data_IF_009466587792
#
_entry.id   IF_009466587792
#
_cell.length_a   1.000
_cell.length_b   1.000
_cell.length_c   1.000
_cell.angle_alpha   90.00
_cell.angle_beta   90.00
_cell.angle_gamma   90.00
#
_symmetry.space_group_name_H-M   'P 1'
#
loop_
_entity.id
_entity.type
_entity.pdbx_description
1 polymer ?
#
# COMPACT_ATOMS: atom_id res chain seq x y z
N UNK A 1 -17.53 -52.14 5.38
CA UNK A 1 -16.44 -50.84 5.84
C UNK A 1 -16.69 -49.86 5.89
N UNK A 2 -16.70 -48.95 6.56
CA UNK A 2 -17.06 -47.17 6.53
C UNK A 2 -16.20 -47.08 5.92
N UNK A 3 -16.44 -45.78 4.82
CA UNK A 3 -15.09 -45.32 3.99
C UNK A 3 -14.61 -44.30 4.82
N UNK A 4 -13.37 -44.18 5.01
CA UNK A 4 -12.07 -43.29 5.63
C UNK A 4 -12.55 -41.94 5.36
N UNK A 5 -12.97 -40.75 5.64
CA UNK A 5 -13.35 -39.43 5.51
C UNK A 5 -11.82 -39.02 5.74
N UNK A 6 -11.91 -38.04 4.90
CA UNK A 6 -10.60 -37.52 4.56
C UNK A 6 -9.80 -36.70 5.94
N UNK A 7 -10.95 -36.22 7.00
CA UNK A 7 -10.83 -35.78 8.23
C UNK A 7 -10.44 -36.75 9.17
N UNK A 8 -10.28 -38.02 8.69
CA UNK A 8 -9.45 -39.18 9.35
C UNK A 8 -7.87 -39.27 9.14
N UNK A 9 -7.35 -39.01 8.41
CA UNK A 9 -6.09 -38.89 8.09
C UNK A 9 -5.27 -38.16 9.45
N UNK A 10 -4.10 -38.54 9.54
CA UNK A 10 -3.00 -37.85 10.11
C UNK A 10 -2.72 -36.41 9.61
N UNK A 11 -2.37 -35.34 10.59
CA UNK A 11 -2.98 -34.30 9.75
C UNK A 11 -1.67 -33.62 8.54
N UNK A 12 -0.34 -34.21 9.02
CA UNK A 12 0.88 -34.53 8.11
C UNK A 12 0.23 -35.02 6.58
N UNK A 13 -0.25 -36.21 6.72
CA UNK A 13 -0.82 -37.28 5.65
C UNK A 13 -1.57 -36.20 4.63
N UNK A 14 -2.44 -35.01 5.56
CA UNK A 14 -3.84 -34.58 4.75
C UNK A 14 -3.06 -33.30 4.19
N UNK A 15 -1.67 -32.51 4.81
CA UNK A 15 -1.23 -31.81 4.49
C UNK A 15 -0.06 -32.10 3.03
N UNK A 16 0.32 -33.30 2.95
CA UNK A 16 1.02 -33.64 2.35
C UNK A 16 0.31 -34.04 0.80
N UNK A 17 -1.15 -34.49 0.99
CA UNK A 17 -1.82 -35.09 0.23
C UNK A 17 -2.40 -33.59 -0.87
N UNK A 18 -2.53 -32.63 0.08
CA UNK A 18 -3.42 -30.69 -0.08
C UNK A 18 -1.79 -30.48 -1.30
N UNK A 19 -0.55 -30.24 -1.06
CA UNK A 19 0.00 -29.76 -1.27
C UNK A 19 0.35 -30.89 -2.67
N UNK A 20 0.36 -31.54 -2.90
CA UNK A 20 0.07 -32.50 -4.35
C UNK A 20 -0.64 -32.08 -5.23
N UNK A 21 -1.82 -32.33 -4.84
CA UNK A 21 -3.06 -31.73 -5.26
C UNK A 21 -2.96 -29.91 -5.64
N UNK A 22 -2.06 -29.39 -4.99
CA UNK A 22 -2.35 -28.22 -5.47
C UNK A 22 -1.22 -27.71 -6.72
N UNK A 23 0.04 -28.68 -6.95
CA UNK A 23 1.08 -28.84 -7.81
C UNK A 23 0.85 -28.71 -8.81
N UNK A 24 -0.42 -29.60 -9.04
CA UNK A 24 -0.73 -30.14 -10.74
C UNK A 24 -1.88 -29.43 -11.08
N UNK A 25 -2.53 -28.18 -10.21
CA UNK A 25 -3.85 -27.94 -10.79
C UNK A 25 -2.59 -26.73 -11.54
N UNK A 26 -2.08 -26.31 -11.09
CA UNK A 26 -1.49 -24.80 -11.15
C UNK A 26 -0.36 -25.01 -13.05
N UNK A 27 -0.23 -26.55 -13.27
CA UNK A 27 -0.23 -26.32 -14.58
C UNK A 27 -1.04 -26.28 -15.52
N UNK A 28 -2.18 -26.21 -15.23
CA UNK A 28 -3.37 -26.05 -16.48
C UNK A 28 -3.71 -24.73 -16.45
N UNK A 29 -2.85 -23.45 -16.32
CA UNK A 29 -3.69 -22.06 -16.26
C UNK A 29 -3.05 -20.66 -17.36
N UNK A 30 -3.80 -20.17 -18.07
CA UNK A 30 -2.90 -19.58 -19.24
C UNK A 30 -3.00 -18.22 -18.85
N UNK A 31 -2.94 -17.39 -19.91
CA UNK A 31 -2.06 -16.07 -19.97
C UNK A 31 -2.97 -14.65 -19.32
N UNK A 32 -4.00 -15.06 -18.44
CA UNK A 32 -4.90 -13.72 -17.80
C UNK A 32 -3.96 -12.81 -16.92
N UNK A 33 -3.75 -11.51 -16.77
CA UNK A 33 -2.92 -10.96 -15.55
C UNK A 33 -3.83 -11.25 -13.99
N UNK A 34 -4.88 -11.66 -14.15
CA UNK A 34 -5.95 -11.86 -12.69
C UNK A 34 -5.24 -13.23 -12.19
N UNK A 35 -5.10 -14.29 -13.47
CA UNK A 35 -4.39 -15.43 -13.09
C UNK A 35 -3.00 -15.68 -12.65
N UNK A 36 -1.98 -14.81 -13.38
CA UNK A 36 -0.93 -14.49 -13.36
C UNK A 36 -0.75 -13.85 -11.79
N UNK A 37 -1.00 -12.68 -11.07
CA UNK A 37 -1.54 -12.87 -10.11
C UNK A 37 -1.54 -13.57 -8.48
N UNK A 38 -2.55 -14.53 -9.01
CA UNK A 38 -2.86 -15.78 -8.15
C UNK A 38 -1.80 -16.72 -7.94
N UNK A 39 -1.14 -16.64 -9.51
CA UNK A 39 0.05 -17.79 -9.47
C UNK A 39 1.00 -17.32 -8.72
N UNK A 40 1.35 -16.21 -8.76
CA UNK A 40 2.42 -15.59 -8.04
C UNK A 40 2.65 -15.73 -6.56
N UNK A 41 1.57 -15.06 -5.88
CA UNK A 41 0.71 -15.10 -4.80
C UNK A 41 0.84 -16.59 -3.92
N UNK A 42 0.38 -17.41 -5.08
CA UNK A 42 0.50 -18.94 -4.95
C UNK A 42 1.43 -19.41 -4.55
N UNK A 43 2.78 -19.15 -5.74
CA UNK A 43 4.10 -19.99 -5.28
C UNK A 43 4.82 -19.18 -4.18
N UNK A 44 3.88 -18.09 -3.63
CA UNK A 44 5.10 -16.95 -2.78
C UNK A 44 6.29 -15.89 -3.41
N UNK A 45 6.28 -14.89 -3.51
CA UNK A 45 6.93 -13.53 -3.90
C UNK A 45 8.15 -13.79 -4.09
N UNK A 46 8.71 -14.38 -3.02
CA UNK A 46 10.00 -15.06 -2.70
C UNK A 46 11.07 -16.00 -3.98
N UNK A 47 9.92 -16.90 -4.49
CA UNK A 47 10.02 -18.05 -5.28
C UNK A 47 10.61 -17.44 -6.58
N UNK A 48 9.71 -16.29 -7.26
CA UNK A 48 10.00 -15.75 -8.41
C UNK A 48 10.99 -15.41 -9.10
N UNK A 49 11.37 -15.92 -10.18
CA UNK A 49 12.52 -15.49 -11.12
C UNK A 49 12.65 -13.98 -10.76
N UNK A 50 13.94 -13.35 -10.66
CA UNK A 50 14.82 -12.03 -10.23
C UNK A 50 14.07 -11.14 -11.17
N UNK A 51 13.72 -11.28 -12.45
CA UNK A 51 13.36 -10.46 -13.71
C UNK A 51 11.51 -10.51 -13.55
N UNK A 52 11.14 -11.05 -12.62
CA UNK A 52 9.69 -10.79 -12.84
C UNK A 52 8.88 -9.86 -12.10
N UNK A 53 8.40 -9.26 -12.77
CA UNK A 53 7.27 -8.52 -12.42
C UNK A 53 6.56 -8.59 -11.20
N UNK A 54 6.53 -8.42 -9.75
CA UNK A 54 5.56 -8.54 -9.10
C UNK A 54 4.00 -7.99 -8.43
N UNK A 55 3.37 -9.08 -8.96
CA UNK A 55 1.89 -8.63 -9.35
C UNK A 55 1.19 -8.87 -7.69
N UNK A 56 0.70 -8.00 -6.83
CA UNK A 56 0.22 -7.94 -5.82
C UNK A 56 -1.31 -8.21 -6.05
N UNK A 57 -2.38 -9.31 -5.29
CA UNK A 57 -3.32 -9.32 -4.84
C UNK A 57 -4.62 -7.98 -4.48
N UNK A 58 -5.47 -8.15 -5.61
CA UNK A 58 -6.26 -6.90 -5.65
C UNK A 58 -7.25 -7.53 -4.52
N UNK A 59 -7.40 -6.12 -3.66
CA UNK A 59 -8.73 -6.00 -3.03
C UNK A 59 -9.88 -4.72 -3.34
N UNK A 60 -10.82 -4.94 -4.05
CA UNK A 60 -11.41 -3.98 -4.07
C UNK A 60 -12.82 -3.24 -3.02
N UNK A 61 -13.08 -2.12 -2.41
CA UNK A 61 -13.57 -1.80 -1.85
C UNK A 61 -14.33 -0.33 -2.22
N UNK A 62 -15.59 -0.61 -1.59
CA UNK A 62 -16.67 0.35 -2.37
C UNK A 62 -17.22 0.76 -0.84
N UNK A 63 -17.09 2.38 -0.99
CA UNK A 63 -17.70 3.09 0.61
C UNK A 63 -19.34 3.58 0.07
N UNK A 64 -20.21 3.31 0.72
CA UNK A 64 -21.23 4.03 0.57
C UNK A 64 -20.67 5.77 0.89
N UNK A 65 -21.66 6.48 0.52
CA UNK A 65 -21.88 7.71 0.85
C UNK A 65 -22.34 7.87 2.17
N UNK A 66 -22.16 6.79 2.86
CA UNK A 66 -23.00 6.60 4.30
C UNK A 66 -21.66 6.25 4.60
N UNK A 67 -21.21 6.76 5.21
CA UNK A 67 -19.80 6.80 6.05
C UNK A 67 -19.34 5.25 7.23
N UNK A 68 -20.48 4.55 7.29
CA UNK A 68 -20.22 3.58 8.22
C UNK A 68 -20.27 2.22 7.10
N UNK A 69 -20.77 2.16 6.14
CA UNK A 69 -20.72 1.12 5.48
C UNK A 69 -20.24 0.96 3.99
N UNK A 70 -18.95 0.42 4.40
CA UNK A 70 -18.06 -0.36 3.78
C UNK A 70 -18.42 -1.07 2.70
N UNK A 71 -18.45 -1.89 1.85
CA UNK A 71 -18.68 -3.07 1.11
C UNK A 71 -17.73 -3.22 0.30
N UNK A 72 -17.57 -5.10 0.38
CA UNK A 72 -15.79 -5.20 -0.41
C UNK A 72 -16.47 -5.77 -1.56
N UNK A 73 -15.92 -5.51 -3.12
CA UNK A 73 -16.80 -5.19 -3.96
C UNK A 73 -15.99 -6.69 -4.73
N UNK A 74 -14.57 -6.93 -4.61
CA UNK A 74 -13.23 -8.23 -4.90
C UNK A 74 -12.61 -8.55 -3.83
N UNK A 75 -12.11 -9.87 -3.55
CA UNK A 75 -11.20 -10.31 -3.04
C UNK A 75 -10.33 -11.29 -3.46
N UNK A 76 -9.49 -10.98 -3.98
CA UNK A 76 -8.53 -12.15 -5.09
C UNK A 76 -7.83 -13.22 -4.15
N UNK A 77 -7.40 -12.57 -2.89
CA UNK A 77 -6.77 -13.69 -1.97
C UNK A 77 -8.54 -14.42 -1.88
N UNK A 78 -9.76 -14.19 -1.46
CA UNK A 78 -10.47 -14.83 -1.27
C UNK A 78 -11.25 -15.88 -2.40
N UNK A 79 -10.54 -15.22 -3.71
CA UNK A 79 -11.10 -16.00 -4.90
C UNK A 79 -9.85 -17.26 -4.84
N UNK A 80 -8.19 -16.92 -4.65
CA UNK A 80 -7.29 -17.73 -4.39
C UNK A 80 -7.58 -18.95 -3.94
N UNK A 81 -7.98 -18.15 -2.33
CA UNK A 81 -8.66 -19.74 -1.27
C UNK A 81 -9.59 -20.47 -2.11
N UNK A 82 -10.62 -20.07 -2.99
CA UNK A 82 -11.73 -20.67 -3.76
C UNK A 82 -11.01 -21.74 -4.81
N UNK A 83 -10.27 -21.34 -5.02
CA UNK A 83 -9.19 -22.31 -6.62
C UNK A 83 -9.10 -23.50 -5.64
N UNK A 84 -8.90 -23.18 -4.10
CA UNK A 84 -8.10 -24.52 -3.65
C UNK A 84 -9.29 -25.54 -3.61
N UNK A 85 -8.60 -26.57 -4.29
CA UNK A 85 -10.14 -27.98 -4.19
C UNK A 85 -10.13 -28.47 -2.63
N UNK A 86 -9.19 -28.27 -1.64
CA UNK A 86 -9.35 -28.24 -0.37
C UNK A 86 -10.32 -27.23 0.29
N UNK A 87 -10.81 -26.39 -0.27
CA UNK A 87 -11.21 -25.06 0.37
C UNK A 87 -12.90 -25.83 -0.08
N UNK A 88 -13.33 -26.45 -0.29
CA UNK A 88 -14.33 -27.28 -1.11
C UNK A 88 -15.09 -28.23 -0.02
N UNK A 89 -14.37 -28.85 0.63
CA UNK A 89 -14.30 -30.18 1.14
C UNK A 89 -15.34 -30.00 2.49
N UNK A 90 -14.67 -29.10 3.49
CA UNK A 90 -15.30 -28.79 4.86
C UNK A 90 -14.56 -27.47 5.44
N UNK A 91 -15.72 -26.68 6.55
CA UNK A 91 -15.38 -25.30 7.00
C UNK A 91 -13.50 -25.72 7.37
N UNK A 92 -13.20 -26.57 8.01
CA UNK A 92 -12.20 -26.69 8.89
C UNK A 92 -11.01 -26.45 7.17
N UNK A 93 -10.98 -26.96 6.54
CA UNK A 93 -10.26 -27.39 5.76
C UNK A 93 -9.96 -25.88 4.56
N UNK A 94 -11.38 -25.32 4.56
CA UNK A 94 -11.01 -24.34 3.89
C UNK A 94 -10.15 -23.33 5.22
N UNK A 95 -10.30 -23.20 5.68
CA UNK A 95 -9.59 -22.49 7.02
C UNK A 95 -8.15 -22.61 6.74
N UNK A 96 -7.61 -24.17 6.60
CA UNK A 96 -6.75 -24.14 6.59
C UNK A 96 -5.80 -23.48 4.91
N UNK A 97 -6.72 -23.56 3.75
CA UNK A 97 -6.46 -23.20 2.90
C UNK A 97 -6.58 -21.50 2.71
N UNK A 98 -7.15 -21.02 3.21
CA UNK A 98 -6.95 -19.27 3.78
C UNK A 98 -5.94 -19.11 4.62
N UNK A 99 -5.46 -19.43 6.02
CA UNK A 99 -4.37 -19.47 6.33
C UNK A 99 -3.00 -19.99 5.95
N UNK A 100 -3.13 -21.27 4.72
CA UNK A 100 -2.19 -20.87 3.81
C UNK A 100 -1.88 -19.94 2.77
N UNK A 101 -3.08 -19.51 2.38
CA UNK A 101 -3.00 -18.37 0.92
C UNK A 101 -2.55 -17.24 1.82
N UNK A 102 -3.12 -17.10 3.06
CA UNK A 102 -2.52 -15.77 3.51
C UNK A 102 -0.86 -15.14 4.19
N UNK A 103 -0.65 -16.64 4.85
CA UNK A 103 0.90 -16.73 4.56
C UNK A 103 1.86 -16.43 3.51
N UNK A 104 1.07 -16.81 2.05
CA UNK A 104 2.14 -16.59 1.08
C UNK A 104 1.87 -15.10 0.56
N UNK A 105 0.60 -14.56 0.66
CA UNK A 105 0.33 -13.33 0.44
C UNK A 105 1.15 -12.33 1.17
N UNK A 106 2.09 -11.58 1.07
CA UNK A 106 2.57 -10.66 2.20
C UNK A 106 2.32 -9.51 1.43
N UNK A 107 2.20 -8.71 0.37
CA UNK A 107 1.61 -7.94 -0.05
C UNK A 107 0.09 -7.91 -0.81
N UNK A 108 -0.60 -6.85 -0.44
CA UNK A 108 -1.71 -6.67 -0.99
C UNK A 108 -2.10 -5.18 -1.34
N UNK A 109 -3.10 -5.23 -2.79
CA UNK A 109 -2.94 -4.15 -3.29
C UNK A 109 -4.63 -3.38 -2.94
N UNK A 110 -5.19 -1.96 -2.49
CA UNK A 110 -5.86 -1.61 -2.07
C UNK A 110 -6.85 -0.38 -3.66
N UNK A 111 -7.54 -1.04 -3.79
CA UNK A 111 -8.78 -0.32 -4.18
C UNK A 111 -9.71 -0.18 -4.15
N UNK A 112 -9.80 1.69 -3.50
CA UNK A 112 -10.54 2.04 -2.88
C UNK A 112 -11.65 3.24 -3.19
N UNK A 113 -12.65 3.14 -3.52
CA UNK A 113 -13.78 3.93 -4.18
C UNK A 113 -14.98 4.42 -3.68
N UNK A 114 -15.65 5.38 -4.07
CA UNK A 114 -16.60 5.89 -3.45
C UNK A 114 -17.95 5.64 -4.09
N UNK A 115 -19.03 5.03 -3.69
CA UNK A 115 -19.87 4.63 -5.06
C UNK A 115 -20.93 6.12 -4.89
N UNK A 116 -21.34 6.31 -6.39
CA UNK A 116 -22.31 7.03 -6.55
C UNK A 116 -23.65 7.06 -5.77
N UNK A 117 -24.36 7.89 -5.73
CA UNK A 117 -25.68 8.08 -4.79
C UNK A 117 -26.57 7.09 -5.33
N UNK A 118 -26.49 7.13 -6.60
CA UNK A 118 -27.27 6.02 -7.57
C UNK A 118 -27.15 4.66 -7.69
N UNK A 119 -26.07 4.28 -7.45
CA UNK A 119 -25.76 2.87 -7.78
C UNK A 119 -26.22 1.60 -7.03
N UNK A 120 -27.99 1.38 -6.66
CA UNK A 120 -28.52 0.38 -5.80
C UNK A 120 -27.87 -0.79 -6.35
N UNK A 121 -27.11 -1.40 -5.52
CA UNK A 121 -26.90 -2.54 -5.19
C UNK A 121 -27.03 -3.17 -4.21
N UNK A 122 -27.86 -3.91 -3.75
CA UNK A 122 -28.49 -4.40 -2.31
C UNK A 122 -28.01 -5.52 -2.24
N UNK A 123 -26.67 -6.47 -2.95
CA UNK A 123 -26.09 -7.39 -2.76
C UNK A 123 -24.40 -7.47 -3.10
N UNK A 124 -24.21 -6.61 -1.51
CA UNK A 124 -22.60 -6.58 -1.25
C UNK A 124 -22.72 -6.86 -0.29
N UNK A 125 -21.83 -7.98 0.09
CA UNK A 125 -20.96 -8.17 1.91
C UNK A 125 -20.41 -7.19 2.44
N UNK A 126 -20.98 -6.46 3.58
CA UNK A 126 -20.55 -5.63 4.65
C UNK A 126 -19.92 -5.73 5.19
N UNK A 127 -18.32 -5.03 5.16
CA UNK A 127 -17.39 -5.52 5.59
C UNK A 127 -17.27 -5.12 7.32
N UNK A 128 -17.66 -6.02 8.25
CA UNK A 128 -18.04 -6.07 9.50
C UNK A 128 -16.92 -6.28 10.62
N UNK A 129 -16.02 -7.25 10.13
CA UNK A 129 -15.11 -7.72 10.39
C UNK A 129 -13.33 -7.30 9.89
N UNK A 130 -12.12 -7.30 9.88
CA UNK A 130 -11.26 -7.30 9.77
C UNK A 130 -11.43 -8.32 8.52
N UNK A 131 -11.27 -8.11 6.95
CA UNK A 131 -11.03 -9.25 6.08
C UNK A 131 -9.68 -10.16 5.79
N UNK A 132 -8.58 -9.33 6.73
CA UNK A 132 -7.28 -9.84 6.99
C UNK A 132 -6.62 -9.69 7.65
N UNK A 133 -5.93 -10.74 8.52
CA UNK A 133 -5.13 -10.57 9.50
C UNK A 133 -3.63 -10.51 9.43
N UNK A 134 -3.28 -10.49 8.45
CA UNK A 134 -1.56 -11.17 7.95
C UNK A 134 -0.72 -9.99 7.03
N UNK A 135 -1.52 -9.35 5.95
CA UNK A 135 -0.54 -8.80 4.68
C UNK A 135 -0.18 -7.54 5.78
N UNK A 136 1.71 -7.65 6.20
CA UNK A 136 2.42 -6.36 6.52
C UNK A 136 2.63 -5.54 5.81
N UNK A 137 2.29 -5.41 4.33
CA UNK A 137 2.81 -4.07 3.43
C UNK A 137 1.19 -4.13 2.21
N UNK A 138 0.65 -3.33 2.39
CA UNK A 138 -0.23 -2.68 1.91
C UNK A 138 0.08 -1.51 1.20
N UNK A 139 -0.29 -1.54 -0.57
CA UNK A 139 -0.42 -1.15 -1.50
C UNK A 139 -1.58 -0.11 -1.85
N UNK A 140 -1.44 0.81 -2.06
CA UNK A 140 -2.85 1.75 -2.60
C UNK A 140 -2.31 2.20 -3.32
N UNK A 141 -3.92 2.26 -4.15
CA UNK A 141 -3.55 2.55 -5.90
C UNK A 141 -4.18 3.52 -6.18
N UNK A 142 -3.48 4.78 -6.52
CA UNK A 142 -4.82 6.12 -7.02
C UNK A 142 -4.59 6.09 -8.12
N UNK A 143 -5.54 6.65 -9.06
CA UNK A 143 -5.10 7.77 -10.12
C UNK A 143 -6.09 8.85 -10.73
N UNK A 144 -5.58 9.42 -11.11
CA UNK A 144 -6.35 10.88 -12.03
C UNK A 144 -7.25 10.19 -12.34
N UNK A 145 -6.96 9.06 -13.80
CA UNK A 145 -7.92 8.83 -14.56
C UNK A 145 -8.21 7.61 -14.22
N UNK A 146 -9.82 6.94 -14.40
CA UNK A 146 -10.36 5.61 -14.10
C UNK A 146 -10.03 4.43 -14.62
N UNK A 147 -9.07 4.60 -16.16
CA UNK A 147 -8.58 3.50 -16.67
C UNK A 147 -7.39 2.61 -16.12
N UNK A 148 -6.86 3.77 -15.36
CA UNK A 148 -5.34 3.37 -14.15
C UNK A 148 -5.63 2.82 -12.83
N UNK A 149 -6.64 4.13 -12.00
CA UNK A 149 -7.33 3.68 -10.74
C UNK A 149 -8.51 4.59 -10.47
N UNK A 150 -8.75 4.32 -9.03
CA UNK A 150 -9.63 5.04 -8.31
C UNK A 150 -9.32 6.73 -8.11
N UNK A 151 -9.85 7.84 -8.24
CA UNK A 151 -9.48 9.10 -7.87
C UNK A 151 -8.10 8.97 -6.68
N UNK A 152 -8.77 8.36 -5.37
CA UNK A 152 -7.91 7.91 -4.21
C UNK A 152 -8.48 8.63 -2.80
N UNK A 153 -8.01 9.18 -2.18
CA UNK A 153 -8.48 9.35 -0.77
C UNK A 153 -8.49 10.78 -0.26
N UNK A 154 -9.65 10.94 0.35
CA UNK A 154 -10.28 12.55 0.41
C UNK A 154 -9.20 13.16 1.79
N UNK A 155 -8.90 12.02 2.84
CA UNK A 155 -7.64 12.38 3.71
C UNK A 155 -6.87 11.63 4.30
N UNK A 156 -5.72 11.43 4.97
CA UNK A 156 -5.17 10.54 5.54
C UNK A 156 -5.55 10.03 6.76
N UNK A 157 -7.05 10.30 6.96
CA UNK A 157 -7.40 9.53 8.50
C UNK A 157 -8.19 8.54 7.97
N UNK A 158 -9.00 8.77 6.42
CA UNK A 158 -10.02 8.38 6.07
C UNK A 158 -9.19 7.15 5.47
N UNK A 159 -8.00 7.40 4.75
CA UNK A 159 -6.88 6.24 4.14
C UNK A 159 -6.35 5.27 5.09
N UNK A 160 -6.24 5.75 6.86
CA UNK A 160 -5.60 4.47 7.74
C UNK A 160 -7.02 4.12 7.99
N UNK A 161 -8.35 4.87 8.22
CA UNK A 161 -9.32 3.86 8.77
C UNK A 161 -9.68 2.88 7.68
N UNK A 162 -9.39 2.81 6.67
CA UNK A 162 -10.04 2.19 5.31
C UNK A 162 -8.85 1.18 5.71
N UNK A 163 -7.40 1.25 5.62
CA UNK A 163 -6.49 0.34 5.77
C UNK A 163 -6.49 -0.40 7.06
N UNK A 164 -6.61 -0.03 8.41
CA UNK A 164 -7.17 -0.51 9.59
C UNK A 164 -8.13 -1.46 9.72
N UNK A 165 -9.20 -0.87 9.04
CA UNK A 165 -10.46 -2.13 9.16
C UNK A 165 -10.54 -3.03 7.94
N UNK A 166 -9.78 -2.85 6.91
CA UNK A 166 -9.78 -4.23 6.27
C UNK A 166 -8.34 -5.07 6.46
N UNK A 167 -7.47 -4.38 7.02
CA UNK A 167 -5.93 -5.43 6.69
C UNK A 167 -5.87 -5.70 8.71
N UNK A 168 -6.48 -4.85 9.60
CA UNK A 168 -6.08 -4.91 10.58
C UNK A 168 -4.77 -3.42 11.41
N UNK A 169 -4.50 -3.96 12.46
CA UNK A 169 -3.68 -3.45 13.52
C UNK A 169 -1.85 -4.28 13.08
N UNK A 170 -1.93 -4.92 11.90
CA UNK A 170 -0.66 -5.71 11.71
C UNK A 170 0.01 -5.07 10.59
N UNK A 171 -0.44 -3.94 9.66
CA UNK A 171 0.09 -3.59 8.54
C UNK A 171 1.71 -3.02 9.24
N UNK A 172 2.64 -2.92 8.78
CA UNK A 172 3.84 -2.80 8.97
C UNK A 172 4.46 -1.85 7.66
N UNK A 173 3.91 -1.79 6.87
CA UNK A 173 4.20 -0.90 4.98
C UNK A 173 3.21 -0.05 5.03
N UNK A 174 3.30 0.62 4.18
CA UNK A 174 2.32 1.32 3.07
C UNK A 174 2.89 1.98 2.27
N UNK A 175 2.49 1.73 0.96
CA UNK A 175 2.94 2.20 -0.09
C UNK A 175 1.85 2.68 -0.96
N UNK A 176 1.82 4.07 -1.28
CA UNK A 176 1.06 4.87 -1.56
C UNK A 176 1.58 4.83 -3.72
N UNK A 177 0.88 4.28 -4.51
CA UNK A 177 1.12 3.86 -5.81
C UNK A 177 0.23 4.55 -6.82
N UNK A 178 0.72 5.70 -7.45
CA UNK A 178 -0.23 6.88 -7.73
C UNK A 178 -0.11 7.17 -9.24
N UNK A 179 -0.86 7.46 -9.73
CA UNK A 179 -1.05 7.36 -11.52
C UNK A 179 -1.37 9.20 -11.62
N UNK A 180 -0.84 9.97 -12.28
CA UNK A 180 -0.74 11.25 -12.58
C UNK A 180 -0.24 12.15 -13.32
N UNK A 181 -0.94 13.56 -13.91
CA UNK A 181 -0.50 14.19 -15.32
C UNK A 181 0.95 14.79 -14.92
N UNK A 182 1.86 15.27 -15.28
CA UNK A 182 3.15 15.98 -15.11
C UNK A 182 2.50 17.66 -14.76
N UNK A 183 1.45 18.08 -14.78
CA UNK A 183 0.72 19.45 -14.20
C UNK A 183 0.06 19.69 -12.92
N UNK A 184 -0.19 17.91 -12.22
CA UNK A 184 -0.81 17.90 -10.95
C UNK A 184 -0.35 18.62 -9.76
N UNK A 185 -0.70 18.96 -9.09
CA UNK A 185 -0.18 19.53 -7.53
C UNK A 185 -0.12 18.56 -6.73
N UNK A 186 0.27 18.68 -5.65
CA UNK A 186 0.83 18.01 -4.83
C UNK A 186 -0.55 17.28 -3.67
N UNK A 187 -1.69 18.41 -3.77
CA UNK A 187 -3.10 18.57 -2.92
C UNK A 187 -3.89 17.37 -4.41
N UNK A 188 -3.48 17.04 -5.84
CA UNK A 188 -4.21 16.54 -6.74
C UNK A 188 -3.70 14.83 -6.27
N UNK A 189 -2.29 15.10 -6.53
CA UNK A 189 -1.96 13.57 -6.05
C UNK A 189 -2.11 12.87 -5.11
N UNK A 190 -2.12 13.63 -3.37
CA UNK A 190 -2.81 13.27 -2.36
C UNK A 190 -4.21 13.46 -1.70
N UNK A 191 -3.74 14.18 -1.21
CA UNK A 191 -5.31 15.08 -0.47
C UNK A 191 -5.33 16.38 -0.08
N UNK A 192 -6.15 17.58 0.14
CA UNK A 192 -5.89 18.65 0.49
C UNK A 192 -5.05 18.61 1.56
N UNK A 193 -4.19 20.06 1.41
CA UNK A 193 -3.26 20.29 3.00
C UNK A 193 -4.17 20.46 4.13
N UNK A 194 -3.65 20.05 5.31
CA UNK A 194 -4.00 20.56 6.57
C UNK A 194 -3.74 21.85 6.96
N UNK A 195 -4.18 22.67 7.88
CA UNK A 195 -3.83 23.87 7.93
C UNK A 195 -2.11 23.65 8.42
N UNK A 196 -1.98 22.56 8.98
CA UNK A 196 -0.72 23.09 9.77
C UNK A 196 0.67 22.23 8.59
N UNK A 197 0.14 21.47 7.21
CA UNK A 197 0.96 21.48 6.41
C UNK A 197 0.93 22.70 5.21
N UNK A 198 0.16 23.53 5.81
CA UNK A 198 -0.16 24.75 4.39
C UNK A 198 0.79 25.86 5.15
N UNK A 199 0.70 25.83 6.51
CA UNK A 199 1.78 26.40 7.42
C UNK A 199 3.17 26.39 6.88
N UNK A 200 3.20 25.15 7.50
CA UNK A 200 4.80 24.74 7.34
C UNK A 200 5.53 24.46 6.01
N UNK A 201 4.24 24.51 4.67
CA UNK A 201 4.86 24.60 3.50
C UNK A 201 4.89 25.95 2.71
N UNK A 202 4.60 27.06 3.07
CA UNK A 202 4.43 28.28 3.18
C UNK A 202 5.73 28.82 4.18
N UNK A 203 6.13 28.26 5.30
CA UNK A 203 7.48 28.50 5.90
C UNK A 203 8.50 27.67 4.65
N UNK A 204 8.08 26.86 4.80
CA UNK A 204 9.52 26.06 3.96
C UNK A 204 9.80 26.33 2.14
N UNK A 205 9.05 27.45 1.78
CA UNK A 205 8.68 27.86 0.44
C UNK A 205 9.52 29.08 0.24
N UNK A 206 9.42 29.81 1.19
CA UNK A 206 10.67 30.98 1.31
C UNK A 206 12.11 30.95 2.36
N UNK A 207 11.99 29.84 3.41
CA UNK A 207 13.20 29.76 4.03
C UNK A 207 12.81 28.24 4.30
N UNK A 208 13.64 27.13 3.57
CA UNK A 208 14.08 26.14 4.40
C UNK A 208 15.13 26.26 5.68
N UNK A 209 14.77 26.52 6.54
CA UNK A 209 15.60 26.32 7.73
C UNK A 209 15.62 25.25 8.42
N UNK A 210 16.42 23.87 7.63
CA UNK A 210 16.75 22.74 8.11
C UNK A 210 17.62 22.57 9.12
N UNK A 211 17.82 21.92 10.15
CA UNK A 211 18.88 21.39 11.12
C UNK A 211 19.53 21.31 10.73
N UNK A 212 20.82 21.69 10.02
CA UNK A 212 22.22 20.87 9.61
C UNK A 212 22.74 19.83 10.93
N UNK A 213 23.07 18.81 10.73
CA UNK A 213 23.76 17.68 10.97
C UNK A 213 24.97 17.80 10.73
N UNK A 214 25.66 18.31 11.95
CA UNK A 214 27.20 18.27 12.07
C UNK A 214 28.25 17.14 12.59
N UNK A 215 27.17 16.06 12.70
CA UNK A 215 27.83 14.73 13.43
C UNK A 215 28.78 13.98 12.47
N UNK A 216 29.97 13.86 11.97
CA UNK A 216 30.92 12.97 11.58
C UNK A 216 30.59 11.81 10.79
N UNK A 217 30.19 11.30 12.13
CA UNK A 217 29.51 9.61 11.95
C UNK A 217 28.06 9.45 11.38
N UNK A 218 26.91 11.00 11.35
CA UNK A 218 26.17 10.33 10.63
C UNK A 218 26.20 9.96 9.22
N UNK A 219 25.51 9.10 8.79
CA UNK A 219 25.68 8.98 7.19
C UNK A 219 25.37 10.39 6.06
N UNK A 220 26.08 10.60 5.16
CA UNK A 220 25.58 11.37 4.64
C UNK A 220 24.57 11.77 3.69
N UNK A 221 24.26 10.49 3.13
CA UNK A 221 22.87 10.05 2.50
C UNK A 221 21.76 9.97 3.25
N UNK A 222 21.58 10.02 4.41
CA UNK A 222 20.72 9.94 5.82
C UNK A 222 20.24 11.50 6.11
N UNK A 223 19.03 11.51 5.60
CA UNK A 223 18.14 12.82 6.72
C UNK A 223 17.13 12.12 7.15
N UNK A 224 16.54 12.87 8.13
CA UNK A 224 15.07 12.73 8.90
C UNK A 224 14.90 13.98 8.99
N UNK A 225 13.45 13.61 9.82
CA UNK A 225 12.38 15.34 9.96
C UNK A 225 11.82 14.43 11.28
N UNK A 226 11.63 15.27 12.44
CA UNK A 226 11.65 15.00 13.99
C UNK A 226 9.36 15.17 13.66
N UNK A 227 8.89 14.57 14.79
CA UNK A 227 7.08 15.11 14.97
C UNK A 227 6.58 16.34 14.96
N UNK A 228 8.19 16.97 15.48
CA UNK A 228 7.78 19.03 15.22
C UNK A 228 7.89 18.96 13.37
N UNK A 229 7.85 18.20 12.19
CA UNK A 229 8.29 18.65 11.66
C UNK A 229 9.60 19.46 10.89
N UNK A 230 10.63 19.30 11.74
CA UNK A 230 11.88 20.08 11.47
C UNK A 230 12.66 19.19 10.68
N UNK A 231 13.12 19.52 9.60
CA UNK A 231 13.82 18.70 8.66
C UNK A 231 15.84 18.60 9.10
N UNK A 232 15.81 17.64 9.62
CA UNK A 232 17.29 17.25 9.54
C UNK A 232 18.05 16.63 8.68
N UNK A 233 19.30 17.38 8.28
CA UNK A 233 19.52 17.31 7.08
C UNK A 233 21.17 17.34 7.05
N UNK A 234 22.39 17.09 6.62
CA UNK A 234 23.88 17.38 6.43
C UNK A 234 23.75 18.61 5.12
N UNK A 235 24.41 19.57 5.71
CA UNK A 235 24.88 20.81 5.00
C UNK A 235 25.18 20.75 3.70
N UNK A 236 25.86 19.88 2.73
CA UNK A 236 26.80 19.14 1.98
C UNK A 236 25.11 18.62 1.04
N UNK A 237 24.64 17.77 1.45
CA UNK A 237 23.44 17.45 0.55
C UNK A 237 22.15 18.29 0.49
N UNK A 238 22.14 19.35 0.78
CA UNK A 238 20.99 20.46 0.29
C UNK A 238 21.80 21.11 -0.25
N UNK A 239 23.00 21.52 -0.37
CA UNK A 239 23.24 22.52 -1.84
C UNK A 239 23.26 21.46 -3.07
N UNK A 240 23.50 20.78 -3.07
CA UNK A 240 23.46 19.56 -4.12
C UNK A 240 22.60 19.42 -4.75
N UNK A 241 21.63 19.38 -3.89
CA UNK A 241 19.84 18.74 -4.68
C UNK A 241 18.89 19.57 -4.02
N UNK A 242 19.09 20.99 -3.69
CA UNK A 242 18.25 21.77 -2.99
C UNK A 242 16.35 21.57 -3.19
N UNK A 243 16.41 21.41 -4.68
CA UNK A 243 14.87 21.46 -5.44
C UNK A 243 14.22 20.12 -5.44
N UNK A 244 14.91 18.98 -5.29
CA UNK A 244 14.57 17.79 -5.22
C UNK A 244 14.31 17.81 -3.37
N UNK A 245 15.08 18.62 -2.72
CA UNK A 245 15.59 18.16 -0.98
C UNK A 245 13.87 19.06 -0.83
N UNK A 246 13.71 19.66 -1.22
CA UNK A 246 11.93 20.61 -0.90
C UNK A 246 11.05 19.75 -1.25
N UNK A 247 10.91 19.08 -2.60
CA UNK A 247 9.86 18.25 -2.85
C UNK A 247 9.82 17.07 -2.07
N UNK A 248 10.72 16.21 -1.47
CA UNK A 248 10.93 15.17 -0.40
C UNK A 248 10.87 16.02 0.52
N UNK A 249 11.03 16.91 1.29
CA UNK A 249 10.08 17.25 2.11
C UNK A 249 8.98 17.81 2.19
N UNK A 250 8.20 18.05 1.34
CA UNK A 250 6.74 18.28 0.86
C UNK A 250 5.88 17.08 1.37
N UNK A 251 6.24 16.01 0.36
CA UNK A 251 5.93 14.31 0.23
C UNK A 251 6.10 13.83 1.79
N UNK A 252 7.14 14.51 2.44
CA UNK A 252 7.58 14.07 4.13
C UNK A 252 6.21 14.49 4.96
N UNK A 253 5.98 15.50 4.89
CA UNK A 253 4.85 16.17 5.23
C UNK A 253 3.48 15.71 5.25
N UNK A 254 3.12 15.33 3.73
CA UNK A 254 2.03 14.26 3.89
C UNK A 254 1.88 12.71 4.61
N UNK A 255 3.24 12.27 4.45
CA UNK A 255 3.29 11.15 4.85
C UNK A 255 2.99 10.93 6.80
N UNK A 256 3.89 12.03 7.19
CA UNK A 256 3.21 12.61 8.37
C UNK A 256 1.92 12.63 8.63
N UNK A 257 1.09 13.05 7.99
CA UNK A 257 -0.31 13.27 7.83
C UNK A 257 -0.80 11.77 8.26
N UNK A 258 -0.10 10.68 7.83
CA UNK A 258 -0.61 9.34 7.60
C UNK A 258 -0.03 9.18 9.39
N UNK A 259 1.31 9.36 9.67
CA UNK A 259 1.64 8.78 10.79
C UNK A 259 0.71 9.42 11.88
N UNK A 260 -0.01 10.77 11.93
CA UNK A 260 0.02 10.89 13.00
C UNK A 260 -1.49 10.39 12.85
N UNK A 261 -2.43 9.92 12.14
CA UNK A 261 -3.24 9.25 11.96
C UNK A 261 -2.95 7.87 12.47
N UNK A 262 -2.37 7.49 12.00
CA UNK A 262 -1.91 5.87 12.30
C UNK A 262 -1.71 5.57 13.92
N UNK A 263 -1.40 6.34 14.91
CA UNK A 263 -0.78 5.95 16.27
C UNK A 263 -1.38 5.19 16.73
N UNK A 264 -2.64 5.51 16.90
CA UNK A 264 -3.91 4.12 17.66
C UNK A 264 -3.97 3.33 16.42
N UNK A 265 -4.25 3.35 15.15
CA UNK A 265 -4.73 2.18 14.41
C UNK A 265 -4.21 1.07 13.69
N UNK A 266 -2.41 1.86 13.85
CA UNK A 266 -1.45 0.87 12.58
C UNK A 266 -0.58 1.08 13.79
N UNK A 267 -0.45 0.24 14.80
CA UNK A 267 0.53 0.54 15.75
C UNK A 267 2.01 -0.16 15.49
N UNK A 268 2.12 -0.99 14.36
CA UNK A 268 3.14 -1.73 13.61
C UNK A 268 3.58 -0.77 12.43
N UNK A 269 3.36 -0.12 12.16
CA UNK A 269 3.76 0.71 10.90
C UNK A 269 5.11 1.14 11.30
N UNK A 270 6.12 1.04 10.32
CA UNK A 270 7.12 1.10 10.19
C UNK A 270 7.58 1.60 9.04
N UNK A 271 6.97 1.69 7.93
CA UNK A 271 7.36 2.35 6.32
C UNK A 271 6.17 2.70 5.79
N UNK A 272 6.82 4.26 5.28
CA UNK A 272 5.69 4.60 4.33
C UNK A 272 6.53 4.80 3.02
N UNK A 273 6.08 4.61 1.84
CA UNK A 273 6.99 4.61 0.54
C UNK A 273 5.79 4.78 -0.31
N UNK A 274 6.15 6.13 -1.45
CA UNK A 274 5.66 6.51 -2.55
C UNK A 274 6.02 6.22 -3.87
N UNK A 275 5.44 5.37 -5.05
CA UNK A 275 5.64 5.18 -6.50
C UNK A 275 4.42 6.22 -7.14
N UNK A 276 5.08 7.03 -7.60
CA UNK A 276 4.28 7.67 -8.25
C UNK A 276 4.86 8.07 -10.04
N UNK A 277 3.94 7.38 -10.66
CA UNK A 277 3.55 7.72 -12.10
C UNK A 277 3.29 9.14 -12.65
N UNK A 278 4.12 9.70 -13.52
CA UNK A 278 3.91 10.70 -14.07
C UNK A 278 3.64 10.73 -15.80
N UNK A 279 2.45 10.54 -15.86
CA UNK A 279 2.42 11.08 -17.39
C UNK A 279 2.92 12.47 -18.07
N UNK A 280 4.23 12.47 -18.66
CA UNK A 280 4.79 13.23 -19.27
C UNK A 280 5.38 13.10 -20.73
N UNK A 281 5.46 14.44 -21.84
CA UNK A 281 5.71 13.85 -22.76
C UNK A 281 5.39 12.53 -23.67
N UNK A 282 4.54 11.44 -23.65
CA UNK A 282 3.93 10.16 -24.13
C UNK A 282 5.10 9.47 -23.45
N UNK A 283 5.82 9.62 -22.39
CA UNK A 283 6.42 8.68 -21.06
C UNK A 283 5.92 8.77 -19.87
N UNK A 284 5.88 7.53 -19.47
CA UNK A 284 5.76 7.58 -18.12
C UNK A 284 7.32 7.82 -17.01
N UNK A 285 7.26 8.71 -16.28
CA UNK A 285 8.35 8.88 -15.40
C UNK A 285 8.04 8.59 -14.09
N UNK A 286 8.92 8.07 -13.11
CA UNK A 286 8.49 7.24 -11.85
C UNK A 286 9.51 8.18 -10.55
N UNK A 287 8.97 8.35 -10.27
CA UNK A 287 9.13 9.21 -8.51
C UNK A 287 9.10 8.23 -7.40
N UNK A 288 10.48 7.85 -6.21
CA UNK A 288 10.25 6.72 -5.53
C UNK A 288 10.71 7.34 -4.54
N UNK A 289 9.64 7.27 -3.00
CA UNK A 289 10.26 7.69 -2.28
C UNK A 289 10.03 6.79 -1.17
N UNK A 290 11.00 6.32 -0.03
CA UNK A 290 11.11 5.68 1.00
C UNK A 290 11.58 6.36 2.39
N UNK A 291 10.33 6.17 3.20
CA UNK A 291 10.53 6.46 4.70
C UNK A 291 10.13 5.50 5.88
N UNK A 292 11.10 5.64 6.23
CA UNK A 292 11.31 4.39 7.01
C UNK A 292 10.76 5.12 8.51
N UNK A 293 9.91 4.43 9.58
CA UNK A 293 9.65 5.30 10.88
C UNK A 293 10.04 4.51 11.80
N UNK A 294 10.99 5.17 12.96
CA UNK A 294 11.67 5.48 13.66
C UNK A 294 11.37 6.00 15.14
N UNK A 295 10.53 5.56 15.96
CA UNK A 295 10.22 6.28 17.23
C UNK A 295 9.54 7.67 16.93
N UNK A 296 8.15 7.56 16.06
CA UNK A 296 7.77 8.55 15.31
C UNK A 296 8.70 9.63 14.48
N UNK A 297 10.37 9.11 14.14
CA UNK A 297 10.85 9.93 13.22
C UNK A 297 10.51 9.29 11.65
N UNK A 298 10.32 10.05 10.87
CA UNK A 298 10.74 9.62 9.61
C UNK A 298 11.88 10.01 8.73
N UNK A 299 12.65 8.97 8.90
CA UNK A 299 13.68 8.54 8.11
C UNK A 299 14.21 8.34 6.64
N UNK A 300 14.33 8.65 6.10
CA UNK A 300 15.26 9.17 4.26
C UNK A 300 16.45 8.75 4.08
N UNK A 301 16.69 7.67 3.27
CA UNK A 301 18.00 7.48 2.71
C UNK A 301 17.79 7.80 1.19
N UNK A 302 18.74 8.83 1.22
CA UNK A 302 19.15 9.74 -0.18
C UNK A 302 18.86 8.34 -1.50
N UNK A 303 19.86 7.35 -1.15
CA UNK A 303 20.16 6.16 -2.48
C UNK A 303 18.84 5.54 -2.63
N UNK A 304 17.73 5.82 -1.79
CA UNK A 304 16.52 5.04 -1.57
C UNK A 304 15.47 6.52 -2.45
N UNK A 305 15.81 7.62 -2.92
CA UNK A 305 14.98 8.76 -3.22
C UNK A 305 15.31 8.52 -5.11
N UNK A 306 14.45 8.81 -5.75
CA UNK A 306 14.55 8.66 -7.35
C UNK A 306 13.50 9.53 -7.60
N UNK A 307 13.85 11.05 -8.36
CA UNK A 307 12.59 12.02 -8.67
C UNK A 307 12.53 11.61 -10.30
N UNK A 308 11.50 11.14 -10.74
CA UNK A 308 11.42 11.08 -12.36
C UNK A 308 10.50 12.05 -12.61
N UNK A 309 10.21 13.36 -12.26
CA UNK A 309 9.37 14.38 -12.39
C UNK A 309 9.29 15.10 -11.04
N UNK A 310 8.50 16.19 -11.41
CA UNK A 310 9.19 17.55 -10.33
C UNK A 310 7.49 18.09 -9.62
N UNK A 311 6.83 17.93 -9.02
CA UNK A 311 5.49 18.16 -8.69
C UNK A 311 5.77 19.97 -7.95
N UNK A 312 4.14 20.47 -8.31
CA UNK A 312 4.27 22.26 -8.35
C UNK A 312 3.83 22.02 -6.85
N UNK A 313 3.65 22.69 -5.86
CA UNK A 313 3.34 23.16 -4.73
C UNK A 313 2.11 24.39 -4.99
N UNK A 314 1.37 24.95 -6.07
CA UNK A 314 0.70 26.16 -6.35
C UNK A 314 0.21 26.57 -5.34
N UNK A 315 -0.16 27.42 -4.94
CA UNK A 315 -0.77 27.74 -4.30
C UNK A 315 -2.04 27.77 -4.33
N UNK A 316 -3.28 28.23 -3.75
CA UNK A 316 -4.53 28.65 -3.94
C UNK A 316 -4.74 29.34 -2.77
N UNK A 317 -5.18 30.71 -3.31
CA UNK A 317 -5.21 31.88 -3.00
C UNK A 317 -6.14 32.09 -1.47
#
# INVERSE_FOLDING_TARGET
MSATTFTQFPRELRDMIWSAATAVQYQQYCTAPCVERRRQAFVGYDNLPHDTERQPLRVYVHDSNNRDKMRLSMNECQTLVNCLPMATVCSEARSHAANFCRAQVKVMDLFYAIDALDELSDIRDEILEHVFVQPTTVMVTNAKRKVDGPVGFESAELLVDVVNRIFGSCVERIILNSWFDSIDTLEQIHWPHTIQTRKLMRIQIDDMDPIFIHDPSHDHSTMFMTPERALHVKEELLYEDEYEMRQLSWHRLKFYEILDASTKKLPRLQSIELELHTYCWDEVLLTRIKATNKDGVLWVNWSDVHFGFNHDSVEVD
#
